data_IF_083523346684
#
_entry.id   IF_083523346684
#
_cell.length_a   1.000
_cell.length_b   1.000
_cell.length_c   1.000
_cell.angle_alpha   90.00
_cell.angle_beta   90.00
_cell.angle_gamma   90.00
#
_symmetry.space_group_name_H-M   'P 1'
#
loop_
_entity.id
_entity.type
_entity.pdbx_description
1 polymer ?
#
# COMPACT_ATOMS: atom_id res chain seq x y z
N UNK A 1 6.45 18.36 -3.96
CA UNK A 1 6.76 16.43 -4.63
C UNK A 1 6.01 15.73 -3.94
N UNK A 2 4.90 15.06 -4.54
CA UNK A 2 3.57 14.36 -4.24
C UNK A 2 4.20 13.29 -3.67
N UNK A 3 3.54 12.70 -2.68
CA UNK A 3 3.71 11.36 -1.98
C UNK A 3 3.82 9.88 -3.06
N UNK A 4 3.08 9.55 -3.83
CA UNK A 4 3.14 9.02 -5.01
C UNK A 4 4.15 9.10 -5.93
N UNK A 5 5.26 10.12 -6.26
CA UNK A 5 5.62 10.50 -7.20
C UNK A 5 6.99 9.75 -6.36
N UNK A 6 7.44 10.10 -5.40
CA UNK A 6 8.55 9.73 -4.70
C UNK A 6 8.73 7.95 -4.65
N UNK A 7 7.55 7.88 -3.51
CA UNK A 7 7.15 6.27 -3.81
C UNK A 7 7.75 5.34 -4.91
N UNK A 8 6.89 6.19 -6.29
CA UNK A 8 7.50 5.33 -7.62
C UNK A 8 8.75 5.69 -7.47
N UNK A 9 9.28 6.43 -7.69
CA UNK A 9 10.58 6.46 -7.82
C UNK A 9 11.98 5.34 -7.14
N UNK A 10 11.12 5.41 -5.46
CA UNK A 10 11.67 4.10 -4.68
C UNK A 10 11.77 2.64 -4.97
N UNK A 11 10.52 2.37 -5.31
CA UNK A 11 10.16 0.89 -6.18
C UNK A 11 10.61 0.67 -7.35
N UNK A 12 10.93 1.67 -8.04
CA UNK A 12 11.56 1.01 -9.55
C UNK A 12 13.16 1.16 -9.13
N UNK A 13 13.68 2.17 -8.06
CA UNK A 13 14.87 2.06 -7.12
C UNK A 13 15.09 0.71 -6.75
N UNK A 14 14.40 -0.50 -6.85
CA UNK A 14 14.09 -1.43 -5.92
C UNK A 14 14.56 -1.50 -4.60
N UNK A 15 14.31 -0.44 -3.74
CA UNK A 15 14.10 -0.54 -2.45
C UNK A 15 13.22 -1.58 -1.91
N UNK A 16 13.64 -2.07 -1.11
CA UNK A 16 12.98 -3.43 -0.45
C UNK A 16 11.97 -3.12 0.78
N UNK A 17 12.27 -1.55 1.50
CA UNK A 17 11.41 -1.44 2.54
C UNK A 17 11.89 0.20 2.41
N UNK A 18 10.44 0.48 2.71
CA UNK A 18 10.56 2.25 2.73
C UNK A 18 9.60 2.65 4.07
N UNK A 19 10.37 3.38 4.69
CA UNK A 19 9.51 4.04 5.85
C UNK A 19 9.02 5.42 5.67
N UNK A 20 7.37 5.49 5.65
CA UNK A 20 6.26 6.50 5.61
C UNK A 20 5.84 6.82 6.30
N UNK A 21 6.18 8.64 6.59
CA UNK A 21 5.58 9.40 7.85
C UNK A 21 4.67 10.44 7.28
N UNK A 22 3.71 10.07 7.83
CA UNK A 22 2.44 11.46 7.59
C UNK A 22 1.69 11.54 8.61
N UNK A 23 0.88 12.96 8.60
CA UNK A 23 0.52 13.33 9.26
C UNK A 23 -0.81 12.98 8.89
N UNK A 24 -1.38 12.87 7.90
CA UNK A 24 -2.49 12.93 7.13
C UNK A 24 -2.14 11.12 6.66
N UNK A 25 -2.85 10.19 7.76
CA UNK A 25 -2.31 8.62 7.35
C UNK A 25 -3.44 8.42 6.48
N UNK A 26 -4.75 8.44 6.27
CA UNK A 26 -5.99 8.06 5.75
C UNK A 26 -5.81 8.49 3.62
N UNK A 27 -4.90 9.73 3.91
CA UNK A 27 -5.03 10.01 2.59
C UNK A 27 -3.96 9.79 1.83
N UNK A 28 -3.06 9.27 2.76
CA UNK A 28 -1.78 8.37 2.39
C UNK A 28 -2.49 7.05 1.77
N UNK A 29 -2.45 6.38 3.10
CA UNK A 29 -2.82 5.29 2.42
C UNK A 29 -3.94 5.37 1.18
N UNK A 30 -4.70 6.33 1.14
CA UNK A 30 -5.64 6.11 -0.19
C UNK A 30 -4.94 6.54 -1.82
N UNK A 31 -4.12 7.14 -1.29
CA UNK A 31 -2.86 7.59 -2.46
C UNK A 31 -1.90 7.09 -3.03
N UNK A 32 -1.35 6.09 -1.97
CA UNK A 32 -0.77 4.21 -2.44
C UNK A 32 -1.57 3.91 -2.89
N UNK A 33 -2.75 3.17 -2.96
CA UNK A 33 -3.93 2.29 -2.98
C UNK A 33 -4.12 2.67 -4.37
N UNK A 34 -4.38 4.29 -4.51
CA UNK A 34 -4.49 4.58 -6.20
C UNK A 34 -3.10 4.24 -7.17
N UNK A 35 -1.91 4.56 -6.55
CA UNK A 35 -0.50 4.80 -7.06
C UNK A 35 -0.23 2.71 -7.39
N UNK A 36 -0.88 1.73 -6.95
CA UNK A 36 -0.22 0.89 -6.52
C UNK A 36 -1.85 0.20 -8.11
N UNK A 37 -3.40 0.86 -7.45
CA UNK A 37 -3.67 0.33 -8.96
C UNK A 37 -3.33 0.69 -10.41
N UNK A 38 -3.41 2.20 -10.39
CA UNK A 38 -2.59 2.62 -11.68
C UNK A 38 -1.73 1.92 -12.25
N UNK A 39 -0.63 1.43 -11.05
CA UNK A 39 1.01 0.50 -11.50
C UNK A 39 0.76 -1.07 -11.73
N UNK A 40 -0.66 -1.35 -11.52
CA UNK A 40 -1.45 -2.97 -11.36
C UNK A 40 -0.24 -3.44 -10.38
N UNK A 41 0.22 -3.25 -9.26
CA UNK A 41 0.92 -3.72 -8.50
C UNK A 41 -0.16 -4.14 -7.33
N UNK A 42 0.18 -5.79 -7.08
CA UNK A 42 -0.53 -6.23 -5.82
C UNK A 42 -0.22 -5.28 -4.62
N UNK A 43 -1.01 -5.27 -3.76
CA UNK A 43 -1.12 -4.10 -2.42
C UNK A 43 -2.01 -5.44 -1.53
N UNK A 44 -1.17 -5.45 -0.27
CA UNK A 44 -1.74 -6.05 0.95
C UNK A 44 -1.31 -5.34 2.01
N UNK A 45 -2.50 -4.79 2.74
CA UNK A 45 -2.11 -4.07 4.00
C UNK A 45 -2.11 -5.22 4.93
N UNK A 46 -1.10 -4.63 5.94
CA UNK A 46 -1.48 -5.27 7.61
C UNK A 46 -1.91 -4.19 8.52
N UNK A 47 -2.95 -4.00 9.17
CA UNK A 47 -3.25 -3.40 10.35
C UNK A 47 -3.00 -4.29 11.53
N UNK A 48 -2.68 -3.19 12.76
CA UNK A 48 -2.87 -4.03 14.11
C UNK A 48 -4.32 -4.58 14.76
N UNK A 49 -5.14 -3.53 14.37
CA UNK A 49 -6.67 -3.64 15.01
C UNK A 49 -7.77 -4.75 13.50
N UNK A 50 -7.55 -4.51 12.24
CA UNK A 50 -7.89 -5.49 11.60
C UNK A 50 -7.49 -6.75 10.91
N UNK A 51 -5.45 -6.74 11.14
CA UNK A 51 -5.12 -7.95 10.93
C UNK A 51 -4.50 -7.13 9.24
N UNK A 52 -4.29 -8.88 8.39
CA UNK A 52 -3.71 -9.01 6.73
C UNK A 52 -4.78 -8.97 6.34
N UNK A 53 -4.93 -7.77 5.21
CA UNK A 53 -6.27 -7.47 4.20
C UNK A 53 -5.31 -7.74 2.84
N UNK A 54 -5.65 -7.95 2.36
CA UNK A 54 -5.50 -8.56 0.60
C UNK A 54 -6.59 -8.16 -0.57
N UNK A 55 -6.33 -7.15 -1.01
CA UNK A 55 -7.70 -6.97 -1.91
C UNK A 55 -7.89 -8.23 -3.04
N UNK A 56 -9.27 -8.61 -3.09
CA UNK A 56 -9.65 -9.70 -4.31
C UNK A 56 -9.67 -11.09 -3.40
N UNK A 57 -8.77 -11.19 -2.25
CA UNK A 57 -9.23 -12.41 -1.86
C UNK A 57 -9.88 -12.62 -0.36
N UNK A 58 -11.23 -12.60 -0.75
CA UNK A 58 -12.09 -13.36 -0.09
C UNK A 58 -11.57 -14.18 1.00
N UNK A 59 -11.71 -13.84 2.19
CA UNK A 59 -11.22 -15.36 3.07
C UNK A 59 -11.95 -16.20 2.32
N UNK A 60 -11.14 -17.27 2.26
CA UNK A 60 -11.22 -18.59 2.11
C UNK A 60 -11.60 -19.34 3.54
N UNK A 61 -12.74 -19.63 4.09
CA UNK A 61 -13.33 -19.89 4.61
C UNK A 61 -12.79 -21.22 4.99
N UNK A 62 -11.70 -21.15 5.94
CA UNK A 62 -11.39 -22.95 6.00
C UNK A 62 -12.02 -23.48 7.44
N UNK A 63 -13.07 -24.44 7.38
CA UNK A 63 -13.96 -24.70 8.29
C UNK A 63 -13.16 -25.61 9.51
#
# INVERSE_FOLDING_TARGET
MNLCTRLNEYVRACFTGIWIESHEHHDALTEIAGLCRDQQWQLATWDIETGLTIPGQSETDNG
#
